data_IF_279489686011
#
_entry.id   IF_279489686011
#
_cell.length_a   1.000
_cell.length_b   1.000
_cell.length_c   1.000
_cell.angle_alpha   90.00
_cell.angle_beta   90.00
_cell.angle_gamma   90.00
#
_symmetry.space_group_name_H-M   'P 1'
#
loop_
_entity.id
_entity.type
_entity.pdbx_description
1 polymer ?
#
# COMPACT_ATOMS: atom_id res chain seq x y z
N UNK A 1 61.13 11.56 -5.63
CA UNK A 1 60.68 11.23 -4.67
C UNK A 1 59.32 11.94 -5.61
N UNK A 2 58.30 10.82 -5.40
CA UNK A 2 56.76 11.08 -6.07
C UNK A 2 56.28 11.38 -4.93
N UNK A 3 55.16 12.41 -4.42
CA UNK A 3 54.34 12.45 -3.50
C UNK A 3 52.92 11.08 -3.60
N UNK A 4 52.51 10.43 -2.80
CA UNK A 4 51.25 9.55 -3.14
C UNK A 4 50.31 10.46 -3.12
N UNK A 5 49.53 10.66 -4.47
CA UNK A 5 48.08 11.14 -4.43
C UNK A 5 47.17 10.23 -3.37
N UNK A 6 46.71 11.22 -2.61
CA UNK A 6 44.84 10.68 -1.98
C UNK A 6 44.33 10.24 -2.89
N UNK A 7 43.33 9.45 -2.73
CA UNK A 7 42.51 9.03 -3.19
C UNK A 7 41.13 9.70 -2.14
N UNK A 8 40.42 10.12 -3.13
CA UNK A 8 38.94 10.98 -2.75
C UNK A 8 38.02 10.08 -1.97
N UNK A 9 38.31 10.33 -0.68
CA UNK A 9 37.65 9.52 -0.02
C UNK A 9 35.40 9.45 -0.12
N UNK A 10 35.14 8.31 -0.43
CA UNK A 10 33.71 7.62 -1.79
C UNK A 10 32.45 8.69 -0.37
N UNK A 11 32.35 9.56 -0.80
CA UNK A 11 30.98 10.45 -0.35
C UNK A 11 29.58 8.88 -0.21
N UNK A 12 29.35 9.38 1.24
CA UNK A 12 28.13 8.28 1.68
C UNK A 12 27.16 8.89 1.04
N UNK A 13 26.35 8.30 -0.31
CA UNK A 13 25.48 8.41 -0.96
C UNK A 13 24.05 8.60 0.53
N UNK A 14 23.69 9.70 0.67
CA UNK A 14 22.58 10.04 1.91
C UNK A 14 21.51 9.29 0.98
N UNK A 15 20.81 8.33 1.78
CA UNK A 15 19.56 8.04 1.12
C UNK A 15 18.43 8.54 1.61
N UNK A 16 17.90 9.34 0.80
CA UNK A 16 16.89 10.29 0.71
C UNK A 16 15.60 9.98 1.98
N UNK A 17 14.78 10.55 2.72
CA UNK A 17 13.95 10.07 3.80
C UNK A 17 13.35 8.54 2.76
N UNK A 18 13.36 7.69 3.01
CA UNK A 18 12.44 6.53 3.21
C UNK A 18 11.25 6.72 2.67
N UNK A 19 10.96 6.84 1.26
CA UNK A 19 9.36 6.90 0.83
C UNK A 19 8.13 6.13 1.68
N UNK A 20 7.53 6.49 2.32
CA UNK A 20 6.52 5.75 3.04
C UNK A 20 5.30 5.06 2.15
N UNK A 21 5.44 3.62 2.20
CA UNK A 21 4.33 2.86 1.38
C UNK A 21 2.92 2.54 1.67
N UNK A 22 1.67 2.11 0.77
CA UNK A 22 0.74 2.16 1.36
C UNK A 22 0.34 0.68 0.52
N UNK A 23 -0.91 -0.03 0.77
CA UNK A 23 -1.70 -0.89 0.67
C UNK A 23 -3.21 -0.68 0.71
N UNK A 24 -3.96 -0.81 -0.23
CA UNK A 24 -5.49 -0.78 -0.12
C UNK A 24 -6.14 -2.17 -0.13
N UNK A 25 -6.86 -2.74 0.65
CA UNK A 25 -7.55 -3.71 0.41
C UNK A 25 -9.41 -3.76 0.39
N UNK A 26 -9.77 -3.83 -0.71
CA UNK A 26 -11.33 -3.79 -0.73
C UNK A 26 -11.59 -4.71 -0.90
N UNK A 27 -13.00 -4.95 0.09
CA UNK A 27 -13.91 -6.28 0.06
C UNK A 27 -15.03 -5.91 -0.10
N UNK A 28 -15.82 -7.29 -0.75
CA UNK A 28 -17.27 -6.91 -1.28
C UNK A 28 -17.52 -7.83 -2.23
N UNK A 29 -18.03 -9.17 -2.46
CA UNK A 29 -18.29 -9.19 -3.81
C UNK A 29 -19.42 -8.56 -4.66
N UNK A 30 -20.24 -7.85 -4.07
CA UNK A 30 -20.15 -6.49 -5.30
C UNK A 30 -19.92 -6.08 -6.23
N UNK A 31 -18.39 -5.67 -5.80
CA UNK A 31 -17.35 -5.20 -6.49
C UNK A 31 -16.83 -6.05 -7.18
N UNK A 32 -16.17 -7.40 -6.58
CA UNK A 32 -15.76 -8.36 -7.94
C UNK A 32 -17.00 -8.57 -8.63
N UNK A 33 -18.31 -8.66 -8.73
CA UNK A 33 -19.44 -9.10 -9.62
C UNK A 33 -19.33 -7.96 -10.23
N UNK A 34 -18.82 -6.91 -10.06
CA UNK A 34 -19.24 -5.31 -10.95
C UNK A 34 -20.72 -4.69 -10.43
N UNK A 35 -21.13 -5.14 -9.81
CA UNK A 35 -22.60 -4.38 -9.79
C UNK A 35 -22.69 -3.56 -8.93
N UNK A 36 -21.50 -3.21 -8.10
CA UNK A 36 -20.88 -2.02 -7.53
C UNK A 36 -19.27 -1.36 -8.26
N UNK A 37 -19.33 -0.41 -8.83
CA UNK A 37 -18.08 0.23 -9.04
C UNK A 37 -17.22 0.78 -8.05
N UNK A 38 -16.07 0.12 -7.54
CA UNK A 38 -15.22 0.72 -6.53
C UNK A 38 -14.75 2.60 -6.68
N UNK A 39 -14.93 3.20 -6.41
CA UNK A 39 -14.88 4.57 -6.47
C UNK A 39 -13.80 5.55 -5.63
N UNK A 40 -13.52 4.29 -4.46
CA UNK A 40 -12.51 4.89 -3.16
C UNK A 40 -11.14 5.19 -3.78
N UNK A 41 -10.70 3.93 -4.25
CA UNK A 41 -9.41 4.25 -4.71
C UNK A 41 -8.17 5.10 -4.98
N UNK A 42 -9.24 6.12 -5.96
CA UNK A 42 -8.73 7.43 -7.01
C UNK A 42 -8.68 7.98 -6.00
N UNK A 43 -9.68 8.77 -5.00
CA UNK A 43 -9.40 9.06 -4.20
C UNK A 43 -8.54 9.10 -3.03
N UNK A 44 -8.46 8.34 -2.28
CA UNK A 44 -7.30 7.41 -1.57
C UNK A 44 -5.62 7.84 -2.11
N UNK A 45 -5.52 7.39 -3.74
CA UNK A 45 -4.32 7.30 -4.24
C UNK A 45 -4.06 9.41 -4.40
N UNK A 46 -4.84 9.96 -4.61
CA UNK A 46 -4.82 11.59 -4.53
C UNK A 46 -4.47 12.08 -3.35
N UNK A 47 -5.36 11.70 -2.27
CA UNK A 47 -5.34 12.45 -0.78
C UNK A 47 -3.45 11.32 -0.29
N UNK A 48 -3.24 10.07 -0.19
CA UNK A 48 -2.08 9.63 0.08
C UNK A 48 -0.91 10.30 -0.57
N UNK A 49 -0.85 10.26 -1.83
CA UNK A 49 0.30 11.22 -3.13
C UNK A 49 0.29 12.91 -2.06
N UNK A 50 -0.83 13.55 -2.19
CA UNK A 50 -0.39 14.83 -1.26
C UNK A 50 0.10 14.83 -0.09
N UNK A 51 -0.05 13.87 0.62
CA UNK A 51 1.11 13.89 1.86
C UNK A 51 2.43 13.33 2.02
N UNK A 52 2.70 12.56 1.00
CA UNK A 52 4.15 12.10 0.56
C UNK A 52 4.04 10.52 1.05
N UNK A 53 2.76 9.72 1.08
CA UNK A 53 2.53 8.66 1.28
C UNK A 53 2.62 7.88 -0.59
N UNK A 54 3.17 6.74 -0.89
CA UNK A 54 2.80 5.85 -2.02
C UNK A 54 1.67 5.02 -1.98
N UNK A 55 0.90 5.04 -2.17
CA UNK A 55 -0.28 3.74 -2.85
C UNK A 55 0.39 2.92 -4.31
N UNK A 56 0.66 1.64 -3.26
CA UNK A 56 1.91 0.88 -4.51
C UNK A 56 0.96 -0.17 -5.00
N UNK A 57 -0.27 -0.75 -4.17
CA UNK A 57 -1.10 -1.92 -4.44
C UNK A 57 -2.55 -1.59 -3.97
N UNK A 58 -3.66 -2.25 -4.70
CA UNK A 58 -5.05 -2.20 -4.75
C UNK A 58 -5.39 -3.38 -4.85
N UNK A 59 -6.30 -4.77 -3.63
CA UNK A 59 -6.41 -5.87 -4.14
C UNK A 59 -7.69 -5.81 -3.61
N UNK A 60 -8.74 -6.48 -4.02
CA UNK A 60 -10.34 -6.64 -4.20
C UNK A 60 -10.11 -8.05 -3.86
N UNK A 61 -11.11 -8.64 -2.78
CA UNK A 61 -11.15 -9.57 -2.32
C UNK A 61 -13.27 -9.49 -1.87
N UNK A 62 -13.21 -11.11 -1.89
CA UNK A 62 -14.90 -11.33 -1.52
C UNK A 62 -15.13 -11.06 -0.03
N UNK A 63 -16.19 -11.26 0.34
CA UNK A 63 -16.72 -11.50 1.57
C UNK A 63 -16.16 -12.93 1.96
N UNK A 64 -15.17 -13.21 2.52
CA UNK A 64 -14.79 -14.21 2.72
C UNK A 64 -13.89 -14.55 3.87
N UNK A 65 -13.75 -14.44 5.44
CA UNK A 65 -12.66 -14.16 6.33
C UNK A 65 -11.27 -14.77 5.90
N UNK A 66 -11.22 -15.99 4.96
CA UNK A 66 -9.87 -16.64 5.01
C UNK A 66 -9.25 -15.81 3.86
N UNK A 67 -9.47 -15.30 2.92
CA UNK A 67 -9.23 -14.05 1.69
C UNK A 67 -8.88 -12.83 2.36
N UNK A 68 -9.49 -12.43 3.37
CA UNK A 68 -9.23 -11.00 4.03
C UNK A 68 -8.31 -10.94 4.99
N UNK A 69 -8.14 -12.07 5.85
CA UNK A 69 -7.05 -12.36 6.61
C UNK A 69 -5.55 -12.95 6.01
N UNK A 70 -5.43 -13.65 4.64
CA UNK A 70 -4.63 -13.48 3.76
C UNK A 70 -4.25 -12.66 3.13
N UNK A 71 -5.05 -11.48 2.87
CA UNK A 71 -4.68 -10.01 1.87
C UNK A 71 -4.15 -9.46 2.78
N UNK A 72 -4.83 -9.39 4.21
CA UNK A 72 -4.56 -8.06 5.17
C UNK A 72 -3.02 -8.38 5.63
N UNK A 73 -2.54 -9.96 5.31
CA UNK A 73 -1.26 -10.60 6.31
C UNK A 73 -0.37 -10.13 5.24
N UNK A 74 -0.97 -10.02 3.78
CA UNK A 74 0.05 -10.20 2.31
C UNK A 74 0.64 -8.89 2.54
N UNK A 75 -0.49 -7.79 2.96
CA UNK A 75 -0.40 -6.42 2.68
C UNK A 75 0.83 -5.65 3.87
N UNK A 76 0.11 -5.85 5.01
CA UNK A 76 0.96 -5.48 5.96
C UNK A 76 2.16 -6.00 6.50
N UNK A 77 2.54 -6.77 5.52
CA UNK A 77 3.95 -7.28 5.33
C UNK A 77 5.03 -6.59 4.53
N UNK A 78 4.03 -6.22 3.51
CA UNK A 78 4.63 -5.73 2.28
C UNK A 78 4.37 -3.99 2.30
N UNK A 79 3.99 -3.45 3.35
CA UNK A 79 3.44 -1.92 3.20
C UNK A 79 3.03 -1.32 4.59
N UNK A 80 3.52 0.28 4.48
CA UNK A 80 4.21 1.00 5.58
C UNK A 80 2.86 0.86 6.28
N UNK A 81 1.49 1.55 5.75
CA UNK A 81 0.49 1.27 6.24
C UNK A 81 -0.89 0.29 5.36
N UNK A 82 -1.75 -0.11 5.80
CA UNK A 82 -2.57 -0.49 5.16
C UNK A 82 -4.03 -0.35 5.72
N UNK A 83 -4.83 0.22 4.72
CA UNK A 83 -6.58 1.21 4.12
C UNK A 83 -7.23 -0.56 3.89
N UNK A 84 -8.32 -0.65 4.74
CA UNK A 84 -9.37 -1.09 4.06
C UNK A 84 -10.55 -0.59 3.82
N UNK A 85 -11.67 -1.45 3.04
CA UNK A 85 -12.62 -0.14 2.60
C UNK A 85 -14.08 -1.18 2.31
N UNK A 86 -14.83 -1.48 2.94
CA UNK A 86 -15.70 -2.76 2.52
C UNK A 86 -16.34 -3.37 4.03
N UNK A 87 -17.24 -4.99 3.92
CA UNK A 87 -17.06 -5.35 5.05
C UNK A 87 -17.75 -4.52 6.12
N UNK A 88 -18.41 -3.46 6.33
CA UNK A 88 -19.33 -2.84 7.08
C UNK A 88 -20.55 -2.49 6.95
N UNK A 89 -21.04 -3.69 6.30
CA UNK A 89 -22.28 -3.34 6.08
C UNK A 89 -23.22 -3.77 7.43
N UNK A 90 -25.02 -3.93 7.53
CA UNK A 90 -25.77 -4.62 8.36
C UNK A 90 -25.95 -6.26 8.04
N UNK A 91 -25.07 -6.34 7.29
CA UNK A 91 -25.46 -7.92 6.99
C UNK A 91 -24.83 -8.85 7.69
N UNK A 92 -25.20 -10.05 7.85
CA UNK A 92 -24.81 -11.37 8.39
C UNK A 92 -23.19 -11.90 8.32
N UNK A 93 -22.73 -10.93 7.06
CA UNK A 93 -21.53 -11.49 6.24
C UNK A 93 -20.32 -10.68 6.76
N UNK A 94 -20.67 -9.53 7.47
CA UNK A 94 -19.84 -8.35 7.82
C UNK A 94 -18.87 -8.69 9.01
#
# INVERSE_FOLDING_TARGET
MVAPSEKPSSETANPGPAVVTAGALVIGDEILSGRIREKNAGHLAAVLTAIGIDLKEIRVVGDDEAAIVEAVNALRARYTYVFTSGGIGPTHDD
#
